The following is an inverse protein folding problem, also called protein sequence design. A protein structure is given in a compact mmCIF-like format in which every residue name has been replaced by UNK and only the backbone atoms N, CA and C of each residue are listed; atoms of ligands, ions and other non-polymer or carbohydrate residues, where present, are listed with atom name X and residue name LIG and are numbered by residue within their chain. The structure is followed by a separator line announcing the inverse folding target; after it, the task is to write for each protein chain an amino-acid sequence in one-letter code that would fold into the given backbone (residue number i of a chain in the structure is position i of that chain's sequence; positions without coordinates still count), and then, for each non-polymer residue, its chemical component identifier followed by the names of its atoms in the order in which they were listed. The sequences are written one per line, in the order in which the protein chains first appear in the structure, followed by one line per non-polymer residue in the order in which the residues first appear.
data_IF_539157663219
#
_entry.id   IF_539157663219
#
_cell.length_a   1.000
_cell.length_b   1.000
_cell.length_c   1.000
_cell.angle_alpha   90.00
_cell.angle_beta   90.00
_cell.angle_gamma   90.00
#
_symmetry.space_group_name_H-M   'P 1'
#
loop_
_entity.id
_entity.type
_entity.pdbx_description
1 polymer ?
#
# COMPACT_ATOMS: atom_id res chain seq x y z
N UNK A 1 31.21 -20.59 -6.29
CA UNK A 1 31.48 -19.47 -6.23
C UNK A 1 30.51 -18.47 -6.77
N UNK A 2 29.80 -19.57 -7.93
CA UNK A 2 28.13 -19.00 -8.81
C UNK A 2 27.36 -18.64 -7.63
N UNK A 3 27.01 -19.69 -6.86
CA UNK A 3 25.81 -19.87 -5.54
C UNK A 3 26.06 -18.68 -5.32
N UNK A 4 26.54 -17.70 -5.12
CA UNK A 4 26.41 -16.31 -4.34
C UNK A 4 26.58 -15.04 -5.22
N UNK A 5 26.72 -15.22 -6.49
CA UNK A 5 25.82 -14.41 -7.48
C UNK A 5 24.73 -13.81 -7.42
N UNK A 6 24.44 -14.93 -7.18
CA UNK A 6 22.69 -15.03 -7.24
C UNK A 6 21.65 -14.22 -5.97
N UNK A 7 22.91 -14.22 -4.81
CA UNK A 7 22.18 -13.36 -3.68
C UNK A 7 22.17 -12.66 -3.34
N UNK A 8 23.52 -11.50 -4.10
CA UNK A 8 23.05 -10.11 -3.95
C UNK A 8 21.93 -9.39 -4.84
N UNK A 9 21.65 -10.03 -5.86
CA UNK A 9 20.01 -9.52 -6.28
C UNK A 9 19.13 -9.56 -5.76
N UNK A 10 19.12 -10.99 -4.99
CA UNK A 10 18.12 -11.56 -3.89
C UNK A 10 17.80 -10.52 -2.94
N UNK A 11 19.42 -10.03 -1.98
CA UNK A 11 19.63 -9.19 -1.05
C UNK A 11 18.66 -7.53 -1.12
N UNK A 12 19.46 -7.02 -2.11
CA UNK A 12 19.22 -6.04 -2.90
C UNK A 12 17.61 -6.23 -3.12
N UNK A 13 17.31 -6.45 -3.69
CA UNK A 13 15.15 -7.25 -3.92
C UNK A 13 14.71 -6.60 -2.50
N UNK A 14 15.27 -7.82 -1.68
CA UNK A 14 14.64 -8.19 -0.24
C UNK A 14 14.71 -6.57 0.44
N UNK A 15 16.17 -5.74 0.75
CA UNK A 15 16.35 -4.41 1.09
C UNK A 15 15.42 -3.57 0.12
N UNK A 16 15.09 -3.65 -0.53
CA UNK A 16 14.04 -2.35 -1.28
C UNK A 16 12.33 -2.74 -0.92
N UNK A 17 12.50 -3.97 -0.58
CA UNK A 17 11.06 -4.02 -0.15
C UNK A 17 10.82 -3.82 1.36
N UNK A 18 12.11 -4.20 2.17
CA UNK A 18 12.89 -4.18 3.71
C UNK A 18 12.45 -2.72 3.71
N UNK A 19 12.53 -1.88 2.50
CA UNK A 19 12.82 -0.18 2.99
C UNK A 19 11.56 0.41 2.67
N UNK A 20 11.10 0.08 1.61
CA UNK A 20 9.43 0.37 1.28
C UNK A 20 8.09 0.17 2.73
N UNK A 21 8.22 -0.81 3.07
CA UNK A 21 7.49 -1.07 4.10
C UNK A 21 7.87 -0.51 5.61
N UNK A 22 9.45 -0.15 6.03
CA UNK A 22 9.84 0.95 6.77
C UNK A 22 9.43 2.24 6.51
N UNK A 23 9.70 2.64 5.16
CA UNK A 23 8.33 4.20 4.99
C UNK A 23 7.32 4.45 5.25
N UNK A 24 6.72 3.25 5.03
CA UNK A 24 4.76 3.12 4.82
C UNK A 24 4.75 3.09 6.99
N UNK A 25 5.35 2.26 7.54
CA UNK A 25 5.11 1.95 9.34
C UNK A 25 5.65 3.09 9.70
N UNK A 26 7.07 3.80 9.38
CA UNK A 26 7.57 5.10 9.93
C UNK A 26 6.69 6.16 9.41
N UNK A 27 6.40 6.38 8.32
CA UNK A 27 5.10 7.34 8.34
C UNK A 27 4.12 7.53 9.33
N UNK A 28 3.36 5.94 9.76
CA UNK A 28 2.20 6.03 10.54
C UNK A 28 2.93 6.71 11.89
N UNK A 29 4.35 6.26 12.71
CA UNK A 29 4.74 6.14 13.61
C UNK A 29 4.87 8.37 13.85
N UNK A 30 5.57 8.88 12.70
CA UNK A 30 5.78 10.25 12.62
C UNK A 30 4.24 10.98 12.89
N UNK A 31 3.67 10.24 12.10
CA UNK A 31 1.94 11.10 12.44
C UNK A 31 1.51 11.35 13.78
N UNK A 32 1.52 9.80 14.50
CA UNK A 32 1.31 9.63 15.74
C UNK A 32 1.73 10.72 17.08
N UNK A 33 3.03 10.65 16.58
CA UNK A 33 4.30 11.84 17.48
C UNK A 33 3.22 12.83 17.05
N UNK A 34 3.61 13.22 16.03
CA UNK A 34 2.94 14.87 15.41
C UNK A 34 1.39 15.18 16.05
N UNK A 35 0.55 13.80 16.31
CA UNK A 35 -0.48 14.02 16.87
C UNK A 35 -0.51 14.53 18.57
N UNK A 36 0.54 13.61 18.51
CA UNK A 36 0.45 13.84 20.63
C UNK A 36 0.72 15.43 20.77
N UNK A 37 1.29 15.82 20.43
CA UNK A 37 1.56 16.89 20.80
C UNK A 37 0.10 18.46 20.47
N UNK A 38 -0.61 17.72 20.60
CA UNK A 38 -2.18 18.14 20.33
C UNK A 38 -2.76 19.02 21.42
N UNK A 39 -3.37 20.01 22.09
CA UNK A 39 -4.01 20.54 23.27
C UNK A 39 -4.94 19.52 23.60
N UNK A 40 -5.89 19.38 22.74
CA UNK A 40 -6.74 18.07 22.82
C UNK A 40 -6.41 16.72 23.01
N UNK A 41 -5.06 16.31 22.91
CA UNK A 41 -5.30 14.77 22.45
C UNK A 41 -5.51 13.62 22.75
N UNK A 42 -6.19 13.62 24.39
CA UNK A 42 -6.40 12.58 24.65
C UNK A 42 -8.32 12.11 23.86
N UNK A 43 -9.24 12.76 23.87
CA UNK A 43 -10.36 12.82 22.98
C UNK A 43 -9.61 12.60 21.63
N UNK A 44 -8.80 13.12 21.13
CA UNK A 44 -8.68 13.20 19.88
C UNK A 44 -7.35 11.91 18.99
N UNK A 45 -6.81 11.43 20.08
CA UNK A 45 -5.99 9.96 20.17
C UNK A 45 -6.85 8.80 20.66
N UNK A 46 -7.91 8.96 21.22
CA UNK A 46 -8.47 8.09 21.89
C UNK A 46 -9.82 7.40 20.73
N UNK A 47 -10.47 8.46 20.33
CA UNK A 47 -10.99 8.92 18.87
C UNK A 47 -9.85 8.00 17.81
N UNK A 48 -8.65 8.24 17.81
CA UNK A 48 -8.03 7.75 16.63
C UNK A 48 -7.79 6.40 16.69
N UNK A 49 -7.37 5.69 18.06
CA UNK A 49 -7.24 4.53 18.51
C UNK A 49 -7.81 3.83 17.75
N UNK A 50 -9.42 4.10 18.38
CA UNK A 50 -10.75 2.92 17.89
C UNK A 50 -10.62 2.85 16.13
N UNK A 51 -10.50 3.98 15.65
CA UNK A 51 -10.17 4.29 14.10
C UNK A 51 -9.37 3.55 13.80
N UNK A 52 -8.21 3.82 14.20
CA UNK A 52 -7.28 3.18 13.73
C UNK A 52 -7.11 1.21 13.94
N UNK A 53 -8.07 0.44 15.24
CA UNK A 53 -8.17 -0.50 15.26
C UNK A 53 -9.04 -1.16 14.13
N UNK A 54 -9.98 -0.20 13.81
CA UNK A 54 -10.98 -0.55 12.77
C UNK A 54 -9.99 -1.02 11.36
N UNK A 55 -9.73 0.25 10.68
CA UNK A 55 -8.52 0.24 9.56
C UNK A 55 -7.56 -1.00 9.77
N UNK A 56 -7.03 -1.86 11.22
CA UNK A 56 -5.92 -2.89 11.30
C UNK A 56 -7.01 -3.91 11.07
N UNK A 57 -8.10 -4.60 11.43
CA UNK A 57 -9.22 -5.57 10.96
C UNK A 57 -9.52 -5.74 9.11
N UNK A 58 -9.50 -4.29 8.53
CA UNK A 58 -9.45 -4.30 7.26
C UNK A 58 -8.39 -4.00 6.80
N UNK A 59 -7.28 -4.05 7.20
CA UNK A 59 -5.85 -3.87 7.02
C UNK A 59 -5.57 -5.53 6.77
N UNK A 60 -5.70 -6.48 7.68
CA UNK A 60 -5.48 -7.80 7.75
C UNK A 60 -6.34 -8.52 6.44
N UNK A 61 -7.43 -8.00 5.80
CA UNK A 61 -7.73 -8.66 4.31
C UNK A 61 -6.92 -8.07 3.27
N UNK A 62 -6.72 -6.82 3.15
CA UNK A 62 -5.85 -6.49 2.46
C UNK A 62 -4.81 -6.63 2.03
N UNK A 63 -3.42 -7.22 3.53
CA UNK A 63 -2.33 -7.63 3.65
C UNK A 63 -2.30 -9.27 3.06
N UNK A 64 -3.39 -9.85 3.09
CA UNK A 64 -3.57 -11.14 2.09
C UNK A 64 -3.85 -10.56 0.94
N UNK A 65 -4.83 -9.92 0.35
CA UNK A 65 -4.52 -9.70 -1.17
C UNK A 65 -3.39 -8.94 -1.80
N UNK A 66 -2.40 -8.29 -1.02
CA UNK A 66 -1.36 -8.20 -1.61
C UNK A 66 -0.36 -9.17 -1.49
N UNK A 67 -0.34 -10.45 -0.57
CA UNK A 67 0.57 -11.43 -0.87
C UNK A 67 -0.50 -12.15 -2.27
N UNK A 68 -1.50 -11.88 -2.22
CA UNK A 68 -2.06 -13.05 -3.17
C UNK A 68 -1.70 -12.58 -4.73
N UNK A 69 -2.13 -11.29 -4.69
CA UNK A 69 -1.54 -10.68 -5.91
C UNK A 69 0.15 -10.73 -6.82
N UNK A 70 1.05 -10.52 -5.64
CA UNK A 70 2.24 -10.59 -5.60
C UNK A 70 2.80 -11.98 -6.27
N UNK A 71 2.12 -13.02 -5.74
CA UNK A 71 2.24 -14.09 -6.13
C UNK A 71 1.68 -14.55 -7.50
N UNK A 72 0.37 -14.31 -8.05
CA UNK A 72 -0.01 -14.26 -9.56
C UNK A 72 0.78 -13.49 -10.32
N UNK A 73 0.86 -12.25 -9.94
CA UNK A 73 1.29 -11.47 -11.18
C UNK A 73 3.04 -12.05 -11.34
N UNK A 74 3.82 -12.54 -9.93
CA UNK A 74 5.28 -12.91 -10.34
C UNK A 74 5.06 -14.07 -11.54
N UNK A 75 4.01 -14.95 -11.09
CA UNK A 75 3.71 -16.41 -11.80
C UNK A 75 3.25 -16.14 -13.08
N UNK A 76 2.31 -14.98 -13.66
CA UNK A 76 1.84 -14.64 -14.81
C UNK A 76 2.82 -13.99 -15.76
N UNK A 77 3.91 -13.35 -14.80
CA UNK A 77 4.81 -12.66 -15.67
C UNK A 77 5.59 -13.80 -15.81
N UNK A 78 6.48 -14.47 -15.32
CA UNK A 78 7.32 -15.33 -14.89
C UNK A 78 7.01 -16.19 -16.76
N UNK A 79 5.64 -16.75 -16.42
CA UNK A 79 5.07 -18.15 -17.18
C UNK A 79 4.86 -16.93 -18.55
N UNK A 80 5.72 -15.73 -18.72
CA UNK A 80 5.73 -15.42 -19.99
C UNK A 80 3.65 -14.92 -20.75
N UNK A 81 3.00 -14.99 -19.35
CA UNK A 81 1.69 -14.37 -19.92
C UNK A 81 1.39 -13.24 -19.49
N UNK A 82 1.59 -12.01 -20.19
CA UNK A 82 1.03 -10.75 -20.30
C UNK A 82 -0.20 -10.53 -20.01
N UNK A 83 -1.03 -10.53 -20.77
CA UNK A 83 -2.49 -10.44 -20.64
C UNK A 83 -3.23 -11.02 -19.22
N UNK A 84 -2.39 -12.50 -18.95
CA UNK A 84 -2.88 -12.83 -17.64
C UNK A 84 -2.88 -11.75 -16.61
N UNK A 85 -1.71 -11.52 -16.49
CA UNK A 85 -0.90 -10.54 -15.56
C UNK A 85 -1.73 -9.32 -15.65
N UNK A 86 -2.36 -8.30 -16.48
CA UNK A 86 -2.99 -7.56 -16.56
C UNK A 86 -4.37 -7.81 -15.95
N UNK A 87 -4.57 -8.75 -16.62
CA UNK A 87 -6.16 -9.38 -16.29
C UNK A 87 -6.37 -9.65 -14.58
N UNK A 88 -5.42 -10.08 -13.82
CA UNK A 88 -5.45 -10.64 -12.60
C UNK A 88 -5.42 -8.95 -11.85
N UNK A 89 -4.79 -8.07 -12.17
CA UNK A 89 -4.56 -6.95 -11.73
C UNK A 89 -5.63 -6.11 -11.77
N UNK A 90 -6.91 -5.97 -12.94
CA UNK A 90 -7.72 -5.27 -13.19
C UNK A 90 -8.91 -6.27 -12.48
N UNK A 91 -8.52 -7.66 -12.13
CA UNK A 91 -9.74 -8.00 -10.84
C UNK A 91 -9.49 -7.14 -9.27
N UNK A 92 -8.12 -7.51 -9.12
CA UNK A 92 -8.20 -6.92 -8.11
C UNK A 92 -7.95 -5.96 -7.71
N UNK A 93 -7.89 -4.98 -8.30
CA UNK A 93 -8.33 -3.30 -8.40
C UNK A 93 -9.75 -3.31 -8.04
N UNK A 94 -10.45 -4.24 -9.08
CA UNK A 94 -12.35 -4.26 -8.62
C UNK A 94 -12.67 -4.40 -7.21
N UNK A 95 -12.23 -5.99 -7.23
CA UNK A 95 -12.12 -6.39 -5.58
C UNK A 95 -12.07 -5.83 -4.58
N UNK A 96 -10.76 -5.00 -4.48
CA UNK A 96 -10.07 -4.07 -3.52
C UNK A 96 -11.23 -3.11 -2.89
N UNK A 97 -11.79 -2.34 -4.43
CA UNK A 97 -12.56 -1.21 -4.04
C UNK A 97 -13.70 -1.65 -3.94
N UNK A 98 -14.40 -2.87 -4.47
CA UNK A 98 -15.75 -3.56 -3.99
C UNK A 98 -16.20 -3.22 -2.44
N UNK A 99 -14.94 -4.02 -2.03
CA UNK A 99 -14.65 -4.55 -0.70
C UNK A 99 -14.44 -2.94 0.05
N UNK A 100 -13.35 -2.43 -0.03
CA UNK A 100 -13.61 -1.10 0.76
C UNK A 100 -14.32 -0.27 0.39
N UNK A 101 -15.27 -0.15 -0.20
CA UNK A 101 -16.67 0.45 -1.02
C UNK A 101 -17.65 -0.20 0.37
N UNK A 102 -17.64 -1.51 0.59
CA UNK A 102 -18.89 -2.20 1.11
C UNK A 102 -18.70 -1.84 2.60
N UNK A 103 -17.31 -1.84 3.20
CA UNK A 103 -16.06 -1.30 4.43
C UNK A 103 -16.37 0.40 4.73
N UNK A 104 -16.53 1.18 3.99
CA UNK A 104 -17.12 2.04 3.72
C UNK A 104 -18.52 2.45 3.94
N UNK A 105 -19.22 1.58 3.48
CA UNK A 105 -20.77 2.09 3.71
C UNK A 105 -21.26 1.35 5.21
N UNK A 106 -20.43 0.02 5.52
CA UNK A 106 -20.74 -0.42 7.44
C UNK A 106 -20.40 0.60 8.25
N UNK A 107 -19.15 0.99 8.43
CA UNK A 107 -18.68 2.28 9.21
C UNK A 107 -19.38 3.14 8.84
N UNK A 108 -20.03 4.09 7.81
CA UNK A 108 -20.93 4.91 7.83
C UNK A 108 -22.48 4.64 8.45
N UNK A 109 -22.93 3.58 7.99
CA UNK A 109 -24.63 3.46 8.29
C UNK A 109 -23.88 3.08 10.01
N UNK A 110 -23.34 2.21 10.16
CA UNK A 110 -23.11 1.85 11.83
C UNK A 110 -22.61 3.24 13.08
N UNK A 111 -21.59 4.29 12.29
CA UNK A 111 -21.46 4.96 13.02
C UNK A 111 -21.60 6.02 13.91
N UNK A 112 -23.02 5.83 14.44
CA UNK A 112 -23.59 6.30 15.36
C UNK A 112 -23.65 5.21 16.68
N UNK A 113 -23.83 3.88 16.25
CA UNK A 113 -23.51 2.90 17.18
C UNK A 113 -22.67 1.74 17.12
N UNK A 114 -21.64 1.99 16.31
CA UNK A 114 -20.49 1.50 16.53
C UNK A 114 -19.47 1.98 18.08
N UNK A 115 -19.39 2.75 17.71
CA UNK A 115 -18.64 3.73 19.04
C UNK A 115 -19.37 3.42 20.82
N UNK A 116 -20.61 2.80 20.41
CA UNK A 116 -21.22 2.35 21.45
C UNK A 116 -20.20 0.84 21.90
N UNK A 117 -19.57 0.07 21.09
CA UNK A 117 -18.96 -1.07 21.41
C UNK A 117 -17.46 -0.46 21.99
N UNK A 118 -17.04 0.78 21.59
CA UNK A 118 -16.01 0.95 22.33
C UNK A 118 -15.27 1.79 23.26
N UNK A 119 -16.67 2.35 23.21
CA UNK A 119 -17.21 3.82 24.53
C UNK A 119 -18.14 4.05 25.14
N UNK A 120 -18.27 4.02 26.16
CA UNK A 120 -19.34 4.53 27.14
C UNK A 120 -19.44 6.14 27.24
N UNK A 121 -18.42 7.13 26.54
CA UNK A 121 -18.19 8.16 26.77
C UNK A 121 -18.95 9.09 25.60
N UNK A 122 -20.17 10.43 26.11
CA UNK A 122 -20.68 10.91 24.85
C UNK A 122 -19.97 11.47 23.85
N UNK A 123 -19.16 12.19 24.82
CA UNK A 123 -18.45 12.94 24.09
C UNK A 123 -17.23 12.26 23.08
N UNK A 124 -16.72 10.93 23.30
CA UNK A 124 -15.59 10.15 22.68
C UNK A 124 -16.84 9.96 21.46
N UNK A 125 -17.87 9.47 21.71
CA UNK A 125 -18.90 9.37 20.44
C UNK A 125 -19.50 10.22 19.22
N UNK A 126 -19.26 11.12 19.50
CA UNK A 126 -19.07 12.77 19.06
C UNK A 126 -18.02 12.73 18.42
N UNK A 127 -17.13 12.89 18.90
CA UNK A 127 -15.84 12.75 18.09
C UNK A 127 -15.57 11.54 17.15
N UNK A 128 -15.80 10.61 17.46
CA UNK A 128 -15.77 9.35 16.37
C UNK A 128 -16.90 8.85 15.21
N UNK A 129 -17.85 10.04 15.62
CA UNK A 129 -19.08 10.41 14.48
C UNK A 129 -18.74 11.10 13.69
N UNK A 130 -18.11 12.29 13.99
CA UNK A 130 -17.32 13.47 13.00
C UNK A 130 -15.98 13.04 12.32
N UNK A 131 -15.45 12.14 12.79
CA UNK A 131 -13.99 11.70 12.23
C UNK A 131 -14.72 10.31 11.16
N UNK A 132 -15.77 9.65 11.52
CA UNK A 132 -16.08 8.49 11.00
C UNK A 132 -16.32 8.53 9.49
N UNK A 133 -16.19 9.89 8.34
CA UNK A 133 -16.28 10.26 7.08
C UNK A 133 -15.31 10.05 6.42
N UNK A 134 -13.97 10.79 7.61
CA UNK A 134 -13.08 10.81 7.15
C UNK A 134 -12.14 9.03 6.91
N UNK A 135 -12.89 8.35 8.30
CA UNK A 135 -12.31 7.09 8.47
C UNK A 135 -12.63 6.24 6.52
N UNK A 136 -14.13 6.44 6.70
CA UNK A 136 -14.70 5.78 5.75
C UNK A 136 -14.02 5.72 4.15
N UNK A 137 -13.66 6.70 4.24
CA UNK A 137 -12.80 7.51 2.95
C UNK A 137 -11.22 6.89 2.87
N UNK A 138 -10.45 7.13 4.54
CA UNK A 138 -9.64 6.37 4.70
C UNK A 138 -9.42 4.81 4.36
N UNK A 139 -10.72 3.88 4.56
CA UNK A 139 -11.14 2.67 4.28
C UNK A 139 -10.84 2.48 3.01
N UNK A 140 -11.44 3.49 1.80
CA UNK A 140 -11.32 2.74 0.33
C UNK A 140 -9.59 2.93 -0.50
N UNK A 141 -9.36 4.12 0.32
CA UNK A 141 -7.90 4.39 -0.11
C UNK A 141 -6.79 3.30 -0.17
N UNK A 142 -7.36 3.22 1.47
CA UNK A 142 -6.45 1.83 2.21
C UNK A 142 -6.51 0.82 1.40
N UNK A 143 -7.54 0.16 0.59
CA UNK A 143 -8.17 -0.81 0.28
C UNK A 143 -7.21 -1.19 -1.30
N UNK A 144 -7.05 -0.28 -1.88
CA UNK A 144 -5.89 -0.23 -3.07
C UNK A 144 -4.37 -0.22 -2.89
N UNK A 145 -4.00 0.43 -2.04
CA UNK A 145 -2.76 1.00 -1.96
C UNK A 145 -2.32 -0.11 -1.46
N UNK A 146 -2.18 -1.18 -1.19
CA UNK A 146 -1.60 -2.60 -0.28
C UNK A 146 -1.72 -3.51 -1.95
N UNK A 147 -2.82 -3.56 -2.63
CA UNK A 147 -3.14 -4.31 -3.84
C UNK A 147 -2.23 -3.66 -4.73
N UNK A 148 -1.65 -2.19 -4.97
CA UNK A 148 -1.00 -1.71 -5.69
C UNK A 148 0.93 -2.55 -5.92
N UNK A 149 0.94 -2.51 -4.13
CA UNK A 149 2.08 -2.88 -3.89
C UNK A 149 2.59 -3.87 -3.73
N UNK A 150 1.20 -4.92 -4.03
CA UNK A 150 1.71 -6.21 -4.19
C UNK A 150 1.92 -6.52 -5.77
N UNK A 151 1.33 -5.82 -6.68
CA UNK A 151 1.50 -6.03 -8.10
C UNK A 151 2.88 -5.37 -8.06
N UNK A 152 3.26 -4.55 -7.58
CA UNK A 152 4.66 -3.66 -7.94
C UNK A 152 6.08 -4.94 -7.20
N UNK A 153 5.53 -5.27 -6.27
CA UNK A 153 6.42 -6.60 -5.29
C UNK A 153 6.48 -7.80 -6.89
N UNK A 154 5.27 -7.90 -7.47
CA UNK A 154 5.46 -9.17 -8.29
C UNK A 154 5.79 -8.80 -9.49
N UNK A 155 5.64 -7.63 -9.83
CA UNK A 155 6.59 -7.02 -11.35
C UNK A 155 7.82 -6.37 -11.00
N UNK A 156 8.61 -6.77 -9.37
CA UNK A 156 10.10 -6.22 -9.24
C UNK A 156 10.34 -4.69 -9.07
N UNK A 157 9.30 -4.11 -9.02
CA UNK A 157 8.95 -2.68 -9.17
C UNK A 157 9.54 -1.81 -8.02
N UNK A 158 9.24 -2.58 -6.65
CA UNK A 158 9.15 -1.97 -5.37
C UNK A 158 10.13 -1.03 -4.97
N UNK A 159 11.36 -0.84 -5.83
CA UNK A 159 12.61 0.49 -5.81
C UNK A 159 11.91 1.28 -6.36
N UNK A 160 11.07 1.41 -7.26
CA UNK A 160 10.73 2.58 -7.69
C UNK A 160 9.38 2.95 -6.77
N UNK A 161 8.56 2.16 -6.16
CA UNK A 161 7.24 2.88 -5.68
C UNK A 161 8.15 3.33 -4.42
N UNK A 162 9.23 2.17 -3.60
CA UNK A 162 9.84 3.25 -2.68
C UNK A 162 10.18 5.25 -2.55
N UNK A 163 10.84 5.11 -4.32
CA UNK A 163 10.43 6.50 -4.55
C UNK A 163 9.74 7.39 -4.57
N UNK A 164 8.86 6.73 -5.11
CA UNK A 164 7.68 7.24 -4.90
C UNK A 164 6.70 7.43 -3.45
N UNK A 165 6.82 6.59 -2.36
CA UNK A 165 6.55 6.91 -0.61
C UNK A 165 7.41 8.21 -0.54
N UNK A 166 8.47 7.91 -0.40
CA UNK A 166 8.97 8.86 -0.24
C UNK A 166 9.01 10.00 -0.60
N UNK A 167 8.68 10.55 -1.94
CA UNK A 167 8.23 12.01 -2.32
C UNK A 167 6.55 12.21 -2.15
N UNK A 168 5.78 10.89 -1.99
CA UNK A 168 4.73 11.79 -1.10
C UNK A 168 3.84 11.30 -0.12
N UNK A 169 4.94 10.69 0.83
CA UNK A 169 4.22 10.64 2.18
C UNK A 169 5.43 11.68 3.20
N UNK A 170 6.77 11.83 2.42
CA UNK A 170 7.43 12.63 3.35
C UNK A 170 7.72 14.29 3.02
N UNK A 171 7.46 14.43 1.43
CA UNK A 171 7.94 15.43 0.77
C UNK A 171 6.69 16.36 0.99
N UNK A 172 5.44 15.64 0.59
CA UNK A 172 3.92 16.03 -0.11
C UNK A 172 3.05 15.94 1.60
N UNK A 173 2.74 14.75 1.83
CA UNK A 173 2.36 14.04 2.64
C UNK A 173 2.02 14.42 4.32
N UNK A 174 3.65 14.78 4.63
CA UNK A 174 3.95 15.26 6.05
C UNK A 174 3.91 16.73 6.11
N UNK A 175 4.21 17.62 5.43
CA UNK A 175 4.20 18.66 5.36
C UNK A 175 2.45 19.55 5.19
N UNK A 176 1.78 18.96 4.72
CA UNK A 176 0.43 19.11 4.46
C UNK A 176 -0.33 18.48 5.70
N UNK A 177 -0.33 17.53 6.43
CA UNK A 177 -0.14 17.69 7.68
C UNK A 177 -0.54 18.36 8.94
N UNK A 178 1.20 18.43 8.31
CA UNK A 178 1.51 19.63 10.04
C UNK A 178 0.54 20.77 9.40
N UNK A 179 0.80 21.42 8.38
CA UNK A 179 0.29 22.52 7.65
C UNK A 179 -1.25 22.73 8.07
N UNK A 180 -2.02 21.70 7.87
CA UNK A 180 -3.35 21.70 7.92
C UNK A 180 -4.03 21.26 9.45
N UNK A 181 -2.78 20.35 10.25
CA UNK A 181 -3.06 19.87 11.71
C UNK A 181 -2.82 21.51 12.73
N UNK A 182 -1.48 22.51 12.71
CA UNK A 182 -1.19 23.46 13.43
C UNK A 182 -1.71 24.88 12.89
N UNK A 183 -0.99 24.93 11.45
CA UNK A 183 -1.39 26.17 11.06
C UNK A 183 -2.71 26.53 10.46
N UNK A 184 -3.40 25.94 10.01
CA UNK A 184 -5.20 25.70 10.50
C UNK A 184 -5.68 25.27 11.28
N UNK A 185 -5.49 24.82 12.31
CA UNK A 185 -5.60 24.19 13.66
C UNK A 185 -7.12 23.40 13.29
N UNK A 186 -7.07 22.55 12.32
CA UNK A 186 -8.30 21.66 12.03
C UNK A 186 -7.92 19.85 13.02
N UNK A 187 -6.43 20.50 13.47
CA UNK A 187 -6.12 19.37 14.78
C UNK A 187 -5.97 18.11 13.60
N UNK A 188 -6.25 17.51 14.71
CA UNK A 188 -5.97 15.68 14.22
C UNK A 188 -6.68 15.17 12.94
N UNK A 189 -7.59 16.33 12.96
CA UNK A 189 -8.45 15.77 11.58
C UNK A 189 -7.89 16.49 10.59
N UNK A 190 -6.61 17.51 10.42
CA UNK A 190 -5.82 17.88 9.29
C UNK A 190 -4.92 16.96 9.26
N UNK A 191 -3.95 16.43 10.53
CA UNK A 191 -2.97 15.54 10.77
C UNK A 191 -3.99 14.44 9.60
N UNK A 192 -4.61 14.28 9.67
CA UNK A 192 -4.95 12.65 9.01
C UNK A 192 -5.70 12.86 7.86
N UNK A 193 -6.13 14.02 7.55
CA UNK A 193 -6.14 14.52 6.07
C UNK A 193 -4.93 14.57 5.40
N UNK A 194 -3.84 15.28 5.65
CA UNK A 194 -2.73 15.15 5.31
C UNK A 194 -2.15 14.17 5.05
N UNK A 195 -2.59 13.21 5.77
CA UNK A 195 -2.11 11.80 5.85
C UNK A 195 -2.90 11.35 4.46
N UNK A 196 -3.83 11.34 4.48
CA UNK A 196 -4.74 10.67 3.33
C UNK A 196 -4.62 11.52 1.75
N UNK A 197 -4.24 12.80 2.30
CA UNK A 197 -3.76 12.95 0.24
C UNK A 197 -2.21 12.54 0.39
N UNK A 198 -1.06 12.56 1.12
CA UNK A 198 -0.33 11.55 0.44
C UNK A 198 -0.60 9.99 0.05
N UNK A 199 -1.06 9.20 1.01
CA UNK A 199 -1.72 7.95 0.54
C UNK A 199 -2.76 8.28 -1.31
N UNK A 200 -3.26 8.99 -1.11
CA UNK A 200 -3.87 9.72 -2.40
C UNK A 200 -2.85 10.05 -3.63
N UNK A 201 -2.34 10.48 -3.28
CA UNK A 201 -1.06 10.92 -4.13
C UNK A 201 -0.36 9.90 -4.37
N UNK A 202 0.05 8.97 -4.03
CA UNK A 202 0.92 7.59 -4.42
C UNK A 202 -0.31 6.63 -4.56
N UNK A 203 -1.02 6.24 -4.39
CA UNK A 203 -2.00 5.20 -4.81
C UNK A 203 -2.40 6.10 -6.67
N UNK A 204 -2.35 6.95 -6.64
CA UNK A 204 -2.55 7.40 -8.20
C UNK A 204 -1.55 7.69 -9.15
N UNK A 205 -0.47 7.59 -8.50
CA UNK A 205 0.87 7.56 -9.27
C UNK A 205 1.04 6.20 -9.54
N UNK A 206 0.63 5.14 -8.67
CA UNK A 206 0.71 3.60 -8.70
C UNK A 206 -0.06 3.49 -10.12
N UNK A 207 -1.48 3.83 -9.58
CA UNK A 207 -2.39 3.48 -10.70
C UNK A 207 -2.00 3.85 -12.21
N UNK A 208 -1.51 5.26 -12.71
CA UNK A 208 -1.26 5.54 -13.49
C UNK A 208 0.55 4.94 -14.24
N UNK A 209 1.41 4.30 -13.88
CA UNK A 209 2.23 3.26 -13.20
C UNK A 209 2.11 1.96 -14.27
N UNK A 210 0.66 1.67 -13.15
CA UNK A 210 0.31 -0.03 -13.52
C UNK A 210 -0.03 0.30 -15.34
N UNK A 211 -1.22 1.27 -15.49
CA UNK A 211 -1.61 1.50 -16.40
C UNK A 211 -1.16 1.41 -17.44
N UNK A 212 0.17 2.70 -17.57
CA UNK A 212 0.78 2.55 -18.70
C UNK A 212 2.08 1.81 -18.81
N UNK A 213 2.18 0.80 -18.20
CA UNK A 213 3.51 -0.28 -18.01
C UNK A 213 3.11 -1.49 -19.40
N UNK A 214 3.88 -1.22 -20.06
CA UNK A 214 4.06 -2.07 -21.28
C UNK A 214 3.90 -3.88 -20.42
N UNK A 215 3.29 -4.37 -20.42
CA UNK A 215 3.13 -5.82 -19.30
C UNK A 215 4.10 -6.98 -20.67
N UNK A 216 3.77 -6.69 -21.72
CA UNK A 216 4.46 -7.38 -22.51
C UNK A 216 5.98 -7.38 -22.55
N UNK A 217 6.28 -6.29 -22.50
CA UNK A 217 8.17 -5.75 -21.84
C UNK A 217 8.60 -6.58 -20.75
N UNK A 218 7.42 -6.16 -19.61
CA UNK A 218 7.54 -6.62 -18.24
C UNK A 218 7.62 -8.29 -18.39
N UNK A 219 6.48 -8.64 -19.00
CA UNK A 219 6.89 -10.35 -19.23
C UNK A 219 8.34 -10.93 -19.91
N UNK A 220 8.70 -10.12 -20.78
CA UNK A 220 10.11 -10.19 -21.50
C UNK A 220 11.27 -10.19 -20.45
N UNK A 221 11.22 -9.18 -19.33
CA UNK A 221 12.14 -8.84 -18.69
C UNK A 221 12.08 -9.98 -17.42
N UNK A 222 10.98 -10.08 -17.05
CA UNK A 222 10.73 -11.49 -16.16
C UNK A 222 11.19 -12.28 -16.69
N UNK A 223 11.04 -13.27 -17.97
CA UNK A 223 11.34 -14.43 -18.40
C UNK A 223 12.97 -14.19 -18.56
N UNK A 224 13.47 -12.82 -18.70
CA UNK A 224 15.18 -12.82 -19.17
C UNK A 224 15.87 -13.56 -17.74
N UNK A 225 15.22 -12.52 -16.59
CA UNK A 225 15.32 -12.85 -15.25
C UNK A 225 15.08 -14.32 -14.84
N UNK A 226 14.39 -14.83 -15.01
CA UNK A 226 14.13 -16.57 -14.81
C UNK A 226 15.31 -17.19 -15.55
N UNK A 227 15.84 -16.99 -16.68
CA UNK A 227 16.53 -17.93 -17.61
C UNK A 227 17.75 -17.71 -17.00
N UNK A 228 18.47 -15.88 -16.72
CA UNK A 228 18.86 -15.63 -16.10
C UNK A 228 19.51 -17.02 -14.37
N UNK A 229 18.76 -17.06 -14.14
CA UNK A 229 18.69 -17.79 -12.51
C UNK A 229 18.80 -19.36 -12.62
N UNK A 230 17.72 -19.46 -13.95
CA UNK A 230 17.72 -21.01 -14.28
C UNK A 230 18.83 -21.44 -14.64
N UNK A 231 19.62 -21.25 -14.70
CA UNK A 231 21.20 -21.50 -15.29
C UNK A 231 21.30 -22.16 -16.67
N UNK A 232 20.07 -21.40 -17.36
CA UNK A 232 20.18 -22.14 -19.01
C UNK A 232 20.79 -20.90 -19.72
N UNK A 233 22.40 -21.08 -19.39
CA UNK A 233 23.39 -20.47 -20.53
C UNK A 233 22.96 -21.16 -21.16
N UNK A 234 22.62 -20.57 -22.64
CA UNK A 234 23.10 -21.73 -23.92
C UNK A 234 23.81 -22.81 -23.51
N UNK A 235 23.28 -24.36 -23.46
CA UNK A 235 23.52 -24.79 -24.22
C UNK A 235 23.56 -25.33 -25.72
N UNK A 236 24.88 -24.40 -26.60
CA UNK A 236 24.81 -24.42 -27.68
C UNK A 236 24.61 -26.07 -27.97
N UNK A 237 23.89 -26.56 -29.02
CA UNK A 237 23.82 -27.59 -29.98
C UNK A 237 25.17 -28.27 -30.01
N UNK A 238 25.78 -29.06 -29.64
CA UNK A 238 26.67 -29.38 -30.24
C UNK A 238 26.85 -30.91 -31.25
N UNK A 239 26.33 -30.07 -32.40
CA UNK A 239 25.74 -30.65 -33.36
C UNK A 239 26.71 -30.29 -34.98
N UNK A 240 27.91 -30.92 -35.51
CA UNK A 240 28.23 -30.36 -36.55
C UNK A 240 29.42 -30.10 -35.69
N UNK A 241 31.35 -30.60 -36.16
CA UNK A 241 31.59 -31.47 -37.55
C UNK A 241 32.28 -32.79 -37.23
N UNK A 242 31.15 -34.01 -37.90
CA UNK A 242 32.35 -35.16 -38.46
C UNK A 242 33.88 -34.75 -38.54
#
# INVERSE_FOLDING_TARGET
MAAFNDMWAFVKLSLESAVMLCLEIWYLGMITVLTGDLQDAQIAVDSLGVCMNINGWEGMIFIGLNAAISVRVSNELGSGRPRAAMHAVIVVIGESLLIGLLCMALVLIFRDNFASIYTSDVELRQAVSKIAGLLGLTMVLNSVQPVLSGVAIGGGWQGLVAYINLGCYYIFGLPLGYLLGYKFNYGVGGIWAGMLCGVALQTLILLVIVWRTDWNAEAALASSRVRKWGGTEATKPLLEEN
#
